data_IF_884548057794
#
_entry.id   IF_884548057794
#
_cell.length_a   1.000
_cell.length_b   1.000
_cell.length_c   1.000
_cell.angle_alpha   90.00
_cell.angle_beta   90.00
_cell.angle_gamma   90.00
#
_symmetry.space_group_name_H-M   'P 1'
#
loop_
_entity.id
_entity.type
_entity.pdbx_description
1 polymer ?
#
# COMPACT_ATOMS: atom_id res chain seq x y z
N UNK A 1 -25.20 -36.57 11.93
CA UNK A 1 -25.46 -35.49 11.56
C UNK A 1 -24.48 -34.93 11.96
N UNK A 2 -24.26 -34.34 10.65
CA UNK A 2 -23.04 -33.88 9.66
C UNK A 2 -23.02 -32.39 9.88
N UNK A 3 -22.42 -31.91 11.08
CA UNK A 3 -22.23 -29.97 11.12
C UNK A 3 -21.56 -29.35 10.00
N UNK A 4 -22.29 -28.76 9.41
CA UNK A 4 -22.10 -28.19 8.33
C UNK A 4 -20.96 -26.79 8.73
N UNK A 5 -19.76 -26.44 7.40
CA UNK A 5 -18.69 -25.62 7.76
C UNK A 5 -19.32 -23.79 7.78
N UNK A 6 -19.16 -23.42 9.31
CA UNK A 6 -19.55 -21.88 9.21
C UNK A 6 -18.07 -21.00 9.44
N UNK A 7 -17.04 -21.83 8.23
CA UNK A 7 -15.54 -20.59 8.08
C UNK A 7 -15.43 -20.36 7.31
N UNK A 8 -16.77 -20.55 6.21
CA UNK A 8 -16.25 -20.06 4.35
C UNK A 8 -17.09 -18.72 4.15
N UNK A 9 -18.12 -18.05 5.06
CA UNK A 9 -18.69 -17.40 5.00
C UNK A 9 -18.05 -15.60 5.40
N UNK A 10 -17.49 -15.84 6.84
CA UNK A 10 -17.03 -14.85 7.30
C UNK A 10 -15.76 -13.97 6.93
N UNK A 11 -14.75 -14.83 5.97
CA UNK A 11 -13.43 -14.79 5.10
C UNK A 11 -14.03 -14.27 4.29
N UNK A 12 -14.89 -14.50 2.94
CA UNK A 12 -15.23 -13.67 2.27
C UNK A 12 -16.06 -12.21 2.08
N UNK A 13 -16.86 -11.90 3.47
CA UNK A 13 -17.09 -11.11 4.12
C UNK A 13 -16.23 -9.81 4.63
N UNK A 14 -15.31 -10.08 5.18
CA UNK A 14 -13.83 -9.66 5.56
C UNK A 14 -12.68 -9.46 4.21
N UNK A 15 -12.67 -10.20 3.16
CA UNK A 15 -11.73 -9.62 1.78
C UNK A 15 -12.79 -8.84 0.76
N UNK A 16 -14.24 -8.54 1.51
CA UNK A 16 -14.87 -8.05 0.32
C UNK A 16 -14.28 -6.72 1.15
N UNK A 17 -14.49 -6.16 2.56
CA UNK A 17 -14.39 -5.35 3.21
C UNK A 17 -12.91 -4.85 2.94
N UNK A 18 -12.16 -5.32 2.98
CA UNK A 18 -10.73 -5.20 2.66
C UNK A 18 -10.63 -4.69 1.54
N UNK A 19 -11.18 -5.37 0.01
CA UNK A 19 -10.82 -4.27 -0.71
C UNK A 19 -11.57 -3.14 -1.27
N UNK A 20 -12.92 -3.26 -0.42
CA UNK A 20 -13.08 -1.66 -0.43
C UNK A 20 -12.61 -0.75 0.31
N UNK A 21 -12.10 -1.09 1.55
CA UNK A 21 -10.70 -0.06 1.93
C UNK A 21 -9.26 -0.21 1.04
N UNK A 22 -8.85 -0.54 0.20
CA UNK A 22 -8.30 -1.00 -0.34
C UNK A 22 -7.83 -0.11 -1.36
N UNK A 23 -9.40 -0.19 -2.25
CA UNK A 23 -10.10 0.78 -3.19
C UNK A 23 -9.64 2.13 -2.62
N UNK A 24 -10.59 2.64 -1.46
CA UNK A 24 -10.49 3.75 -1.17
C UNK A 24 -8.81 4.50 -0.65
N UNK A 25 -8.35 3.50 -0.42
CA UNK A 25 -6.94 4.10 -0.13
C UNK A 25 -6.05 4.09 -1.67
N UNK A 26 -6.43 3.41 -2.54
CA UNK A 26 -5.86 4.02 -3.89
C UNK A 26 -6.52 5.21 -4.12
N UNK A 27 -7.45 5.29 -4.50
CA UNK A 27 -8.28 6.72 -5.20
C UNK A 27 -7.40 7.63 -4.09
N UNK A 28 -7.25 7.61 -2.97
CA UNK A 28 -7.15 8.78 -1.83
C UNK A 28 -5.48 9.51 -2.31
N UNK A 29 -4.73 7.83 -2.95
CA UNK A 29 -3.38 8.23 -3.56
C UNK A 29 -3.69 9.03 -4.30
N UNK A 30 -4.25 8.47 -5.63
CA UNK A 30 -4.92 8.99 -6.81
C UNK A 30 -4.61 10.61 -6.89
N UNK A 31 -5.66 11.12 -5.97
CA UNK A 31 -5.85 12.49 -5.65
C UNK A 31 -4.65 13.06 -4.87
N UNK A 32 -3.37 12.73 -4.64
CA UNK A 32 -2.84 13.48 -4.26
C UNK A 32 -1.76 13.29 -5.81
N UNK A 33 -2.06 12.55 -6.62
CA UNK A 33 -0.33 12.89 -7.95
C UNK A 33 -0.61 14.08 -8.15
N UNK A 34 0.74 14.77 -8.22
CA UNK A 34 1.14 15.79 -8.40
C UNK A 34 1.30 16.38 -7.30
N UNK A 35 1.37 16.23 -5.87
CA UNK A 35 1.79 16.97 -4.88
C UNK A 35 3.10 16.63 -4.85
N UNK A 36 3.91 17.79 -4.33
CA UNK A 36 5.40 17.96 -4.05
C UNK A 36 5.58 16.66 -3.10
N UNK A 37 6.82 15.52 -3.35
CA UNK A 37 7.79 15.28 -1.93
C UNK A 37 8.31 16.11 -1.44
N UNK A 38 8.13 15.77 -0.24
CA UNK A 38 9.11 16.66 1.52
C UNK A 38 9.59 15.37 2.63
N UNK A 39 10.71 15.33 2.16
CA UNK A 39 10.92 14.18 3.67
C UNK A 39 10.32 14.96 4.81
N UNK A 40 9.74 13.32 5.60
CA UNK A 40 8.79 13.44 6.50
C UNK A 40 7.53 14.32 6.62
N UNK A 41 7.34 14.09 5.26
CA UNK A 41 5.92 14.93 4.87
C UNK A 41 4.96 14.05 4.98
N UNK A 42 3.45 14.80 5.85
CA UNK A 42 2.46 13.56 5.99
C UNK A 42 1.26 14.22 5.43
N UNK A 43 1.32 15.32 4.60
CA UNK A 43 0.24 15.87 4.27
C UNK A 43 -0.68 17.00 5.64
N UNK A 44 -1.70 17.67 4.50
CA UNK A 44 -1.78 17.36 3.09
C UNK A 44 -0.84 18.39 2.18
N UNK A 45 -0.68 18.48 1.26
CA UNK A 45 0.28 19.50 0.15
C UNK A 45 1.64 18.82 0.21
N UNK A 46 2.03 18.13 1.09
CA UNK A 46 3.72 17.48 1.08
C UNK A 46 3.64 16.00 1.71
N UNK A 47 4.27 15.44 0.66
CA UNK A 47 4.22 14.10 1.10
C UNK A 47 5.87 13.20 1.35
N UNK A 48 5.80 12.37 2.13
CA UNK A 48 7.03 11.04 1.26
C UNK A 48 6.24 9.89 1.26
N UNK A 49 7.00 8.60 1.13
CA UNK A 49 6.56 7.65 1.12
C UNK A 49 6.28 6.73 1.78
N UNK A 50 6.25 7.32 2.90
CA UNK A 50 5.35 6.84 4.30
C UNK A 50 4.38 6.91 4.82
N UNK A 51 4.02 8.33 4.45
CA UNK A 51 3.27 9.21 4.35
C UNK A 51 2.05 9.39 3.68
N UNK A 52 2.24 9.57 2.10
CA UNK A 52 1.51 9.07 1.54
C UNK A 52 0.58 7.81 1.92
N UNK A 53 1.01 7.10 1.98
CA UNK A 53 0.58 5.30 1.78
C UNK A 53 -0.06 5.37 3.31
N UNK A 54 0.67 5.72 4.36
CA UNK A 54 -0.41 5.78 5.84
C UNK A 54 -1.46 6.83 5.95
N UNK A 55 -1.52 7.66 5.00
CA UNK A 55 -2.29 9.13 4.97
C UNK A 55 -3.63 7.86 4.47
N UNK A 56 -3.35 7.45 2.88
CA UNK A 56 -4.01 6.80 2.48
C UNK A 56 -5.34 5.55 2.76
N UNK A 57 -4.14 4.48 3.57
CA UNK A 57 -4.54 4.14 4.63
C UNK A 57 -5.92 4.40 5.73
N UNK A 58 -5.05 5.37 6.51
CA UNK A 58 -5.67 6.38 7.35
C UNK A 58 -7.06 6.68 6.97
N UNK A 59 -7.40 7.18 5.59
CA UNK A 59 -8.58 7.51 4.97
C UNK A 59 -9.54 6.13 5.03
N UNK A 60 -9.02 4.94 4.77
CA UNK A 60 -9.51 4.26 4.43
C UNK A 60 -10.11 2.68 5.91
N UNK A 61 -9.86 3.70 6.85
CA UNK A 61 -10.01 3.17 8.56
C UNK A 61 -9.02 2.27 8.97
N UNK A 62 -7.66 2.44 7.97
CA UNK A 62 -6.59 1.65 8.43
C UNK A 62 -5.66 2.52 9.20
N UNK A 63 -5.05 2.19 10.39
CA UNK A 63 -4.67 2.51 11.15
C UNK A 63 -2.81 1.92 10.84
N UNK A 64 -1.71 2.76 10.05
CA UNK A 64 -0.58 2.20 10.18
C UNK A 64 0.64 2.92 10.48
N UNK A 65 1.74 2.26 10.67
CA UNK A 65 2.70 2.75 11.77
C UNK A 65 3.45 4.16 10.60
N UNK A 66 4.34 5.14 11.23
CA UNK A 66 4.82 5.83 10.29
C UNK A 66 6.00 5.58 9.28
N UNK A 67 6.61 4.82 9.42
CA UNK A 67 7.72 4.19 8.95
C UNK A 67 7.02 2.91 8.44
N UNK A 68 7.86 2.81 6.71
CA UNK A 68 7.76 1.54 6.13
C UNK A 68 8.10 0.53 6.77
N UNK A 69 9.18 0.32 7.35
CA UNK A 69 9.82 -0.77 8.27
C UNK A 69 9.06 -1.35 9.36
N UNK A 70 7.77 -0.17 9.69
CA UNK A 70 7.32 -0.60 10.78
C UNK A 70 5.89 -0.76 10.11
N UNK A 71 5.28 -0.73 8.91
CA UNK A 71 4.06 -0.77 8.45
C UNK A 71 4.40 -2.58 7.61
N UNK A 72 5.93 -2.71 7.66
CA UNK A 72 6.14 -4.56 6.84
C UNK A 72 6.22 -4.97 8.46
N UNK A 73 6.57 -4.51 9.35
CA UNK A 73 6.41 -5.56 10.43
C UNK A 73 5.25 -5.47 11.00
N UNK A 74 3.96 -4.63 10.51
CA UNK A 74 2.93 -4.68 11.02
C UNK A 74 1.66 -5.62 10.65
N UNK A 75 1.94 -5.60 9.77
CA UNK A 75 0.88 -6.44 8.55
C UNK A 75 1.58 -7.50 8.59
N UNK A 76 0.46 -8.76 9.06
CA UNK A 76 0.66 -10.02 9.18
C UNK A 76 0.72 -10.74 7.60
N UNK A 77 -0.17 -10.02 7.02
CA UNK A 77 -0.58 -10.88 5.10
C UNK A 77 0.72 -10.73 4.44
N UNK A 78 1.71 -11.50 4.16
CA UNK A 78 2.97 -11.35 2.94
C UNK A 78 2.02 -11.36 1.78
N UNK A 79 2.96 -10.58 0.89
CA UNK A 79 2.66 -10.35 -0.20
C UNK A 79 3.40 -10.31 -1.60
N UNK A 80 3.25 -11.55 -2.17
CA UNK A 80 4.80 -11.82 -3.14
C UNK A 80 4.49 -10.28 -4.59
N UNK A 81 5.29 -10.71 -5.19
CA UNK A 81 5.54 -9.69 -6.37
C UNK A 81 4.33 -10.19 -7.49
N UNK A 82 4.15 -11.15 -7.79
CA UNK A 82 3.23 -11.47 -8.67
C UNK A 82 1.76 -11.84 -7.90
N UNK A 83 1.47 -11.78 -6.42
CA UNK A 83 -0.05 -12.01 -6.06
C UNK A 83 -0.33 -10.28 -5.40
N UNK A 84 0.68 -9.61 -5.71
CA UNK A 84 -0.13 -7.96 -5.56
C UNK A 84 -1.60 -7.59 -6.39
N UNK A 85 -2.49 -7.16 -5.13
CA UNK A 85 -3.68 -6.86 -5.67
C UNK A 85 -3.87 -5.24 -4.95
N UNK A 86 -4.33 -4.71 -5.75
CA UNK A 86 -4.92 -3.42 -5.73
C UNK A 86 -5.03 -2.94 -4.35
N UNK A 87 -4.12 -1.98 -3.71
CA UNK A 87 -4.17 -1.48 -2.07
C UNK A 87 -2.75 -2.30 -1.51
N UNK A 88 -2.31 -3.26 -2.08
CA UNK A 88 -1.11 -4.03 -1.22
C UNK A 88 -0.11 -2.53 -1.15
N UNK A 89 0.76 -2.42 -0.15
CA UNK A 89 1.77 -2.29 -0.17
C UNK A 89 3.08 -2.76 -0.77
N UNK A 90 4.04 -2.06 -1.48
CA UNK A 90 4.99 -2.68 -2.12
C UNK A 90 6.11 -2.02 -1.31
N UNK A 91 7.18 -2.57 -1.25
CA UNK A 91 8.48 -2.09 0.08
C UNK A 91 9.51 -2.15 -1.02
N UNK A 92 10.54 -1.52 -1.35
CA UNK A 92 12.07 -1.47 -2.30
C UNK A 92 12.72 -1.27 -1.39
N UNK A 93 14.16 -1.69 -2.04
CA UNK A 93 15.65 -1.48 -1.46
C UNK A 93 16.38 -2.19 -0.19
N UNK A 94 17.13 -2.07 -0.29
CA UNK A 94 17.53 -2.86 1.06
C UNK A 94 16.64 -1.89 2.52
N UNK A 95 16.88 -2.58 3.40
CA UNK A 95 16.11 -1.84 4.82
C UNK A 95 15.17 -1.14 4.49
N UNK A 96 14.03 -2.02 3.18
CA UNK A 96 12.67 -1.49 3.19
C UNK A 96 12.77 0.56 3.00
N UNK A 97 13.36 1.15 2.30
CA UNK A 97 13.71 2.59 2.92
C UNK A 97 12.75 3.35 1.38
N UNK A 98 11.95 2.09 0.81
CA UNK A 98 10.50 2.83 0.40
C UNK A 98 9.67 2.15 0.17
N UNK A 99 8.45 2.52 -0.28
CA UNK A 99 7.21 1.97 -0.05
C UNK A 99 6.23 3.24 -1.08
N UNK A 100 5.68 2.18 -1.94
CA UNK A 100 4.53 2.54 -2.77
C UNK A 100 2.97 1.48 -2.19
N UNK A 101 1.81 2.54 -3.11
CA UNK A 101 0.57 1.43 -3.30
C UNK A 101 0.54 1.24 -4.41
N UNK A 102 -0.11 -0.28 -4.19
CA UNK A 102 -0.10 -0.93 -5.70
C UNK A 102 -1.28 -0.32 -6.25
N UNK A 103 -2.23 0.00 -6.98
CA UNK A 103 -2.82 0.38 -7.90
C UNK A 103 -3.62 -0.46 -8.51
N UNK A 104 -3.27 -1.70 -9.17
CA UNK A 104 -3.53 -2.97 -10.03
C UNK A 104 -2.99 -2.62 -11.50
N UNK A 105 -2.84 -3.43 -12.32
CA UNK A 105 -2.62 -3.65 -13.49
C UNK A 105 -1.45 -3.27 -13.72
N UNK A 106 -0.07 -3.76 -12.64
CA UNK A 106 1.20 -3.60 -12.76
C UNK A 106 1.59 -2.34 -12.56
N UNK A 107 0.74 -1.36 -11.88
CA UNK A 107 1.04 0.29 -11.71
C UNK A 107 1.22 0.15 -10.21
N UNK A 108 1.77 1.18 -9.53
CA UNK A 108 2.16 1.68 -8.03
C UNK A 108 1.80 3.18 -8.25
N UNK A 109 1.73 3.85 -7.33
CA UNK A 109 1.28 4.93 -6.83
C UNK A 109 2.52 5.25 -5.28
N UNK A 110 3.28 5.97 -5.59
CA UNK A 110 4.77 6.60 -4.77
C UNK A 110 4.76 8.20 -4.33
N UNK A 111 5.57 8.50 -3.42
CA UNK A 111 5.95 10.13 -3.41
C UNK A 111 7.32 9.07 -3.74
N UNK A 112 8.21 9.76 -4.53
CA UNK A 112 9.33 9.13 -5.31
C UNK A 112 11.01 9.34 -4.13
N UNK A 113 11.24 10.69 -4.11
CA UNK A 113 12.13 11.62 -3.13
C UNK A 113 12.02 12.99 -3.55
N UNK A 114 13.12 13.70 -2.82
CA UNK A 114 13.31 14.95 -2.84
C UNK A 114 12.84 15.90 -4.09
N UNK A 115 12.29 17.09 -4.27
CA UNK A 115 12.35 17.45 -6.00
C UNK A 115 11.22 16.66 -6.92
N UNK A 116 11.03 15.93 -6.20
CA UNK A 116 9.68 15.01 -6.89
C UNK A 116 8.43 14.99 -6.81
N UNK A 117 7.28 14.66 -7.48
CA UNK A 117 5.81 14.65 -7.43
C UNK A 117 5.57 13.02 -6.92
N UNK A 118 4.81 12.85 -6.12
CA UNK A 118 3.79 12.12 -6.35
C UNK A 118 3.21 11.68 -7.41
N UNK A 119 3.49 10.49 -8.04
CA UNK A 119 2.97 10.03 -9.52
C UNK A 119 2.52 8.77 -9.51
N UNK A 120 1.43 8.31 -10.50
CA UNK A 120 1.51 6.40 -10.71
C UNK A 120 2.42 6.39 -12.01
N UNK A 121 3.25 5.01 -11.57
CA UNK A 121 4.50 4.39 -12.31
C UNK A 121 3.81 3.41 -12.92
N UNK A 122 4.41 2.79 -13.69
CA UNK A 122 4.55 1.08 -14.22
C UNK A 122 5.56 0.48 -13.47
N UNK A 123 5.20 -0.95 -12.57
CA UNK A 123 6.41 -1.70 -12.59
C UNK A 123 7.18 -2.39 -12.95
N UNK A 124 8.25 -1.62 -13.55
CA UNK A 124 9.06 -2.55 -14.93
C UNK A 124 9.97 -3.36 -13.74
N UNK A 125 10.84 -4.01 -14.51
CA UNK A 125 12.25 -4.74 -14.19
C UNK A 125 12.97 -4.21 -13.35
N UNK A 126 13.17 -2.80 -13.08
CA UNK A 126 14.48 -2.19 -12.21
C UNK A 126 12.87 -2.36 -10.93
N UNK A 127 11.88 -2.38 -10.54
CA UNK A 127 11.09 -2.14 -9.10
C UNK A 127 10.92 -3.83 -9.20
N UNK A 128 10.91 -4.56 -10.21
CA UNK A 128 11.15 -5.98 -9.31
C UNK A 128 12.59 -6.85 -8.92
N UNK A 129 13.75 -5.79 -9.65
CA UNK A 129 14.61 -6.18 -8.96
C UNK A 129 15.00 -5.43 -7.58
N UNK A 130 14.67 -4.32 -7.27
CA UNK A 130 14.73 -3.82 -6.07
C UNK A 130 13.36 -3.94 -5.15
N UNK A 131 12.47 -5.10 -5.30
CA UNK A 131 11.37 -5.37 -4.56
C UNK A 131 12.02 -6.11 -3.35
N UNK A 132 11.90 -5.66 -1.91
CA UNK A 132 12.09 -6.41 -0.92
C UNK A 132 10.86 -6.22 -0.05
N UNK A 133 9.76 -6.93 -0.54
CA UNK A 133 8.23 -7.85 -0.13
C UNK A 133 7.78 -6.74 -0.26
N UNK A 134 6.06 -7.29 -0.23
CA UNK A 134 5.12 -6.76 -0.23
C UNK A 134 4.17 -6.87 1.10
N UNK A 135 2.47 -6.30 1.66
CA UNK A 135 2.16 -6.10 2.43
C UNK A 135 0.66 -5.98 2.33
N UNK A 136 -0.88 -6.99 2.56
CA UNK A 136 -1.75 -6.37 1.80
C UNK A 136 -2.32 -6.28 3.75
N UNK A 137 -2.56 -4.64 4.01
CA UNK A 137 -3.56 -3.95 5.27
C UNK A 137 -4.66 -4.21 5.04
N UNK A 138 -5.13 -4.16 6.40
CA UNK A 138 -7.09 -4.01 6.34
C UNK A 138 -7.44 -5.51 6.35
N UNK A 139 -7.02 -6.78 6.41
CA UNK A 139 -7.49 -7.64 6.62
C UNK A 139 -7.92 -8.24 8.54
#
# INVERSE_FOLDING_TARGET
>A
MATAPVAATTSTSKAAKQKKKATYAVNYAAKQIGDPYRYGGSGPGSWDCSGLVGASWRKAGVKLPRTSQQMYRSVKKKVSWKGAVKGDLLFFYSGRTHVGIYAGHGYMIHAPSSGKRVKKIKLTSYYKRNFNGGVRPGL
#
